data_IF_823602858918
#
_entry.id   IF_823602858918
#
_cell.length_a   1.000
_cell.length_b   1.000
_cell.length_c   1.000
_cell.angle_alpha   90.00
_cell.angle_beta   90.00
_cell.angle_gamma   90.00
#
_symmetry.space_group_name_H-M   'P 1'
#
loop_
_entity.id
_entity.type
_entity.pdbx_description
1 polymer ?
#
# COMPACT_ATOMS: atom_id res chain seq x y z
N UNK A 1 0.70 8.89 -17.48
CA UNK A 1 -0.66 8.17 -16.45
C UNK A 1 -0.69 9.80 -16.03
N UNK A 2 -2.52 9.40 -16.02
CA UNK A 2 -2.88 10.57 -14.82
C UNK A 2 -2.55 10.87 -13.29
N UNK A 3 -2.13 9.72 -13.20
CA UNK A 3 -1.43 9.98 -11.49
C UNK A 3 -0.38 10.84 -11.77
N UNK A 4 0.30 10.36 -12.34
CA UNK A 4 1.79 11.38 -12.51
C UNK A 4 1.87 12.80 -12.12
N UNK A 5 0.80 13.77 -13.21
CA UNK A 5 -0.22 14.86 -13.24
C UNK A 5 -0.40 15.39 -11.81
N UNK A 6 -1.23 14.44 -11.43
CA UNK A 6 -2.18 14.44 -10.00
C UNK A 6 -1.06 14.62 -8.65
N UNK A 7 -0.05 13.28 -8.61
CA UNK A 7 1.17 13.56 -7.78
C UNK A 7 1.99 14.66 -7.76
N UNK A 8 2.30 15.51 -9.36
CA UNK A 8 3.10 16.34 -9.09
C UNK A 8 2.08 17.76 -8.35
N UNK A 9 1.25 17.95 -9.30
CA UNK A 9 0.46 19.07 -8.92
C UNK A 9 0.08 18.98 -7.32
N UNK A 10 -0.12 17.97 -6.85
CA UNK A 10 -0.25 18.14 -4.95
C UNK A 10 1.07 18.04 -4.13
N UNK A 11 2.03 17.83 -4.76
CA UNK A 11 3.62 17.79 -3.93
C UNK A 11 3.51 18.44 -3.00
N UNK A 12 3.45 19.77 -3.02
CA UNK A 12 3.91 20.48 -1.96
C UNK A 12 2.64 19.85 -0.61
N UNK A 13 1.48 19.69 -0.85
CA UNK A 13 0.44 20.10 -0.09
C UNK A 13 0.85 18.19 0.63
N UNK A 14 0.91 17.33 -0.30
CA UNK A 14 1.53 15.84 0.66
C UNK A 14 2.75 16.15 1.33
N UNK A 15 4.13 16.76 0.76
CA UNK A 15 4.98 17.15 1.93
C UNK A 15 4.58 17.85 2.96
N UNK A 16 4.11 18.72 3.17
CA UNK A 16 3.47 19.71 4.26
C UNK A 16 2.55 18.54 5.14
N UNK A 17 1.76 17.44 4.54
CA UNK A 17 0.79 17.01 5.33
C UNK A 17 1.31 16.30 6.81
N UNK A 18 0.78 16.66 8.30
CA UNK A 18 1.65 15.99 9.37
C UNK A 18 0.74 14.76 9.50
N UNK A 19 0.60 14.12 9.38
CA UNK A 19 -0.27 12.79 9.25
C UNK A 19 0.82 11.54 10.42
N UNK A 20 2.32 12.41 9.83
CA UNK A 20 3.01 11.19 10.60
C UNK A 20 3.06 11.66 12.20
N UNK A 21 2.76 13.04 12.03
CA UNK A 21 3.12 13.27 13.43
C UNK A 21 1.67 12.89 14.07
N UNK A 22 0.69 13.16 13.59
CA UNK A 22 -1.15 12.96 14.31
C UNK A 22 -0.83 11.90 14.95
N UNK A 23 0.00 10.38 14.09
CA UNK A 23 -0.27 9.10 14.58
C UNK A 23 1.08 8.37 15.04
N UNK A 24 2.00 9.43 15.47
CA UNK A 24 3.08 9.40 16.11
C UNK A 24 4.02 8.31 15.76
N UNK A 25 3.84 8.34 14.21
CA UNK A 25 4.59 6.93 13.27
C UNK A 25 6.03 7.58 12.92
N UNK A 26 7.42 6.52 12.85
CA UNK A 26 8.43 7.37 12.29
C UNK A 26 8.43 6.74 11.31
N UNK A 27 9.45 7.52 10.22
CA UNK A 27 9.53 7.27 8.91
C UNK A 27 10.28 6.10 8.90
N UNK A 28 10.16 4.68 7.53
CA UNK A 28 10.45 3.55 7.61
C UNK A 28 10.50 2.57 8.86
N UNK A 29 9.71 2.78 9.58
CA UNK A 29 9.12 1.95 10.46
C UNK A 29 7.61 1.52 11.30
N UNK A 30 6.89 1.18 9.70
CA UNK A 30 5.45 1.18 10.49
C UNK A 30 5.08 0.31 9.15
N UNK A 31 3.93 -0.45 8.51
CA UNK A 31 3.43 -0.95 7.62
C UNK A 31 1.95 0.40 7.17
N UNK A 32 1.84 0.01 5.90
CA UNK A 32 0.37 1.17 5.65
C UNK A 32 -0.39 -0.54 4.66
N UNK A 33 -1.40 -0.66 5.25
CA UNK A 33 -2.43 -1.73 4.38
C UNK A 33 -3.54 -1.03 4.23
N UNK A 34 -3.87 -1.15 3.10
CA UNK A 34 -5.30 -0.58 2.10
C UNK A 34 -5.84 -1.88 1.77
N UNK A 35 -7.21 -2.46 1.89
CA UNK A 35 -7.59 -3.78 1.34
C UNK A 35 -9.22 -2.90 1.16
N UNK A 36 -10.22 -3.01 0.07
CA UNK A 36 -11.37 -2.60 0.09
C UNK A 36 -11.88 -2.86 -0.50
N UNK A 37 -11.62 -4.19 -2.02
CA UNK A 37 -11.93 -4.65 -2.86
C UNK A 37 -12.47 -5.82 -2.51
N UNK A 38 -14.10 -5.75 -2.96
CA UNK A 38 -14.80 -6.51 -2.91
C UNK A 38 -14.68 -8.10 -2.80
N UNK A 39 -13.72 -8.64 -3.64
CA UNK A 39 -13.19 -10.22 -3.87
C UNK A 39 -12.46 -9.98 -2.57
N UNK A 40 -11.90 -9.82 -1.82
CA UNK A 40 -11.02 -9.57 -0.90
C UNK A 40 -11.72 -9.67 0.29
N UNK A 41 -12.66 -8.99 0.37
CA UNK A 41 -13.59 -8.20 1.78
C UNK A 41 -14.77 -9.07 2.36
N UNK A 42 -15.66 -10.01 0.87
CA UNK A 42 -16.43 -10.52 0.74
C UNK A 42 -15.87 -12.11 0.87
N UNK A 43 -15.35 -12.32 0.45
CA UNK A 43 -14.76 -13.78 0.38
C UNK A 43 -14.00 -14.45 2.05
N UNK A 44 -14.76 -15.29 2.47
CA UNK A 44 -14.66 -16.01 3.72
C UNK A 44 -12.85 -15.99 3.85
N UNK A 45 -12.73 -16.90 2.96
CA UNK A 45 -11.20 -17.49 2.82
C UNK A 45 -10.19 -16.25 2.34
N UNK A 46 -10.46 -15.01 1.67
CA UNK A 46 -9.62 -13.91 1.65
C UNK A 46 -9.43 -13.19 2.46
N UNK A 47 -10.69 -12.99 3.15
CA UNK A 47 -10.68 -11.96 4.79
C UNK A 47 -10.11 -12.90 5.85
N UNK A 48 -10.37 -13.72 5.68
CA UNK A 48 -8.96 -14.86 6.58
C UNK A 48 -8.05 -14.95 6.34
N UNK A 49 -7.71 -15.02 5.37
CA UNK A 49 -6.06 -15.24 4.86
C UNK A 49 -5.47 -13.18 5.23
N UNK A 50 -6.16 -12.32 4.79
CA UNK A 50 -6.32 -10.85 5.12
C UNK A 50 -5.77 -11.14 6.66
N UNK A 51 -6.82 -10.93 7.30
CA UNK A 51 -6.25 -11.14 9.03
C UNK A 51 -4.93 -11.60 9.34
N UNK A 52 -4.67 -13.33 8.84
CA UNK A 52 -3.74 -14.15 9.10
C UNK A 52 -2.57 -13.27 8.75
N UNK A 53 -2.81 -12.59 7.59
CA UNK A 53 -0.96 -11.95 6.88
C UNK A 53 -1.01 -10.60 7.00
N UNK A 54 -1.82 -9.97 7.91
CA UNK A 54 -1.48 -8.40 9.05
C UNK A 54 -1.22 -8.98 10.32
N UNK A 55 -1.70 -10.05 10.60
CA UNK A 55 -1.56 -10.16 12.08
C UNK A 55 0.50 -11.17 12.06
N UNK A 56 0.70 -11.87 11.25
CA UNK A 56 1.82 -12.03 10.98
C UNK A 56 2.77 -11.48 10.96
N UNK A 57 2.69 -10.52 9.79
CA UNK A 57 3.45 -9.27 9.71
C UNK A 57 3.86 -8.20 11.17
N UNK A 58 2.41 -8.07 12.22
CA UNK A 58 2.59 -7.11 12.86
C UNK A 58 3.64 -8.02 14.36
N UNK A 59 3.29 -9.50 14.06
CA UNK A 59 4.05 -10.24 14.92
C UNK A 59 5.42 -10.75 15.02
N UNK A 60 5.80 -10.37 13.63
CA UNK A 60 7.06 -11.02 13.18
C UNK A 60 8.04 -9.38 13.18
N UNK A 61 7.85 -8.09 12.68
CA UNK A 61 7.90 -7.01 12.39
C UNK A 61 8.36 -6.42 13.95
N UNK A 62 7.34 -6.35 14.30
CA UNK A 62 6.91 -5.80 16.24
C UNK A 62 6.88 -4.46 15.48
N UNK A 63 6.68 -3.65 14.65
CA UNK A 63 6.34 -2.25 13.99
C UNK A 63 4.94 -2.30 13.96
N UNK A 64 4.55 -0.76 13.96
CA UNK A 64 3.55 -0.24 13.79
C UNK A 64 2.53 -0.91 12.84
N UNK A 65 1.17 -1.14 12.36
CA UNK A 65 0.80 -1.55 11.14
C UNK A 65 -0.71 -1.07 11.44
N UNK A 66 -0.44 0.45 10.25
CA UNK A 66 -2.15 1.04 9.78
C UNK A 66 -2.78 0.48 8.62
N UNK A 67 -3.82 0.45 9.03
CA UNK A 67 -5.18 -0.36 7.60
C UNK A 67 -6.21 0.68 7.84
N UNK A 68 -5.90 1.10 6.58
CA UNK A 68 -7.15 2.32 6.00
C UNK A 68 -8.47 1.17 5.88
N UNK A 69 -9.10 1.56 6.88
CA UNK A 69 -10.24 0.18 6.58
C UNK A 69 -11.82 1.21 6.27
N UNK A 70 -11.97 0.64 4.95
CA UNK A 70 -13.50 1.28 4.67
C UNK A 70 -14.41 0.94 5.97
N UNK A 71 -15.81 1.47 6.11
CA UNK A 71 -16.85 1.24 6.54
C UNK A 71 -17.68 -0.83 6.74
N UNK A 72 -17.64 -1.31 5.39
CA UNK A 72 -18.04 -2.18 5.36
C UNK A 72 -16.82 -3.38 5.90
N UNK A 73 -15.85 -3.26 5.50
CA UNK A 73 -14.52 -4.22 6.54
C UNK A 73 -14.58 -3.78 7.82
N UNK A 74 -14.49 -2.59 8.33
CA UNK A 74 -14.69 -2.49 9.56
C UNK A 74 -16.09 -2.90 9.92
N UNK A 75 -17.27 -3.36 9.19
CA UNK A 75 -18.54 -3.44 10.05
C UNK A 75 -18.25 -5.48 9.74
N UNK A 76 -17.34 -5.84 8.40
CA UNK A 76 -17.35 -7.14 8.72
C UNK A 76 -16.39 -7.49 10.38
N UNK A 77 -15.55 -6.92 10.48
CA UNK A 77 -14.30 -7.00 11.56
C UNK A 77 -15.04 -7.13 12.74
N UNK A 78 -16.10 -6.15 13.29
CA UNK A 78 -17.50 -5.87 14.40
C UNK A 78 -18.16 -7.50 14.12
N UNK A 79 -18.80 -7.71 13.08
CA UNK A 79 -19.85 -8.79 13.44
C UNK A 79 -18.65 -10.28 13.31
N UNK A 80 -17.54 -10.43 13.23
CA UNK A 80 -17.11 -11.13 13.57
C UNK A 80 -16.07 -11.13 14.61
N UNK A 81 -16.03 -10.84 15.46
CA UNK A 81 -15.35 -9.69 16.66
C UNK A 81 -13.30 -10.47 16.53
N UNK A 82 -13.66 -10.07 15.48
CA UNK A 82 -11.94 -10.52 15.06
C UNK A 82 -10.86 -9.26 16.20
N UNK A 83 -10.05 -10.46 16.51
CA UNK A 83 -8.99 -9.73 17.15
C UNK A 83 -7.85 -9.66 16.54
N UNK A 84 -7.24 -8.38 16.35
CA UNK A 84 -5.91 -8.18 15.87
C UNK A 84 -4.77 -8.19 17.18
N UNK A 85 -3.62 -8.14 16.24
CA UNK A 85 -2.44 -7.88 17.23
C UNK A 85 -2.03 -6.68 17.65
N UNK A 86 -1.83 -6.10 18.85
CA UNK A 86 -1.31 -4.62 19.48
C UNK A 86 -0.87 -4.07 18.83
N UNK A 87 0.22 -4.02 17.94
CA UNK A 87 0.74 -3.50 16.89
C UNK A 87 -0.26 -2.57 15.55
N UNK A 88 -1.46 -3.57 15.09
CA UNK A 88 -2.25 -3.00 14.12
C UNK A 88 -3.38 -2.29 14.69
N UNK A 89 -3.31 -0.76 13.97
CA UNK A 89 -4.57 0.13 14.22
C UNK A 89 -4.98 0.55 13.07
N UNK A 90 -6.45 0.06 13.19
CA UNK A 90 -7.39 0.51 11.87
C UNK A 90 -7.82 1.86 11.81
N UNK A 91 -7.38 2.32 10.94
CA UNK A 91 -8.38 3.62 10.82
C UNK A 91 -9.46 3.94 9.66
N UNK A 92 -10.47 5.05 9.92
CA UNK A 92 -11.33 5.12 8.45
C UNK A 92 -10.87 5.79 7.50
N UNK A 93 -11.35 5.59 6.38
CA UNK A 93 -10.54 5.98 5.44
C UNK A 93 -9.55 7.59 5.04
N UNK A 94 -8.79 7.30 4.77
CA UNK A 94 -7.73 8.29 4.98
C UNK A 94 -7.38 9.04 3.53
N UNK A 95 -7.86 10.73 3.63
CA UNK A 95 -7.77 11.92 2.60
C UNK A 95 -6.25 11.18 1.67
N UNK A 96 -6.49 11.60 0.47
CA UNK A 96 -5.26 11.30 -1.00
C UNK A 96 -4.39 11.67 -0.26
N UNK A 97 -4.42 12.77 0.33
CA UNK A 97 -2.87 13.72 0.56
C UNK A 97 -2.01 13.14 2.07
N UNK A 98 -2.73 12.78 2.89
CA UNK A 98 -2.32 12.20 4.16
C UNK A 98 -1.87 10.61 4.03
N UNK A 99 -2.66 9.82 2.70
CA UNK A 99 -2.91 8.63 2.44
C UNK A 99 -1.07 8.10 1.31
N UNK A 100 -0.88 8.94 0.38
CA UNK A 100 0.53 9.19 -0.20
C UNK A 100 1.39 9.67 0.50
N UNK A 101 1.25 10.67 1.68
CA UNK A 101 2.74 10.73 2.77
C UNK A 101 2.66 9.72 3.56
N UNK A 102 1.41 9.03 3.74
CA UNK A 102 2.05 7.59 4.11
C UNK A 102 2.29 6.37 3.85
N UNK A 103 2.25 6.24 2.59
CA UNK A 103 2.96 5.46 1.30
C UNK A 103 4.57 5.79 1.08
N UNK A 104 4.47 6.95 0.94
CA UNK A 104 5.96 7.24 0.75
C UNK A 104 7.43 6.96 1.96
N UNK A 105 6.34 7.11 3.51
CA UNK A 105 7.36 6.69 4.48
C UNK A 105 6.63 5.62 5.26
N UNK A 106 5.97 4.71 4.67
CA UNK A 106 6.16 3.26 5.39
C UNK A 106 7.25 2.46 4.97
N UNK A 107 7.78 1.32 5.98
CA UNK A 107 8.24 -0.04 5.71
C UNK A 107 7.84 -0.33 4.27
N UNK A 108 6.67 -0.84 4.12
CA UNK A 108 6.36 -0.86 2.69
C UNK A 108 4.82 -0.46 2.54
N UNK A 109 4.08 -0.72 1.80
CA UNK A 109 2.21 -0.27 1.37
C UNK A 109 2.30 -1.93 0.62
N UNK A 110 1.08 -2.25 1.47
CA UNK A 110 0.15 -3.50 0.97
C UNK A 110 -1.37 -2.98 0.35
N UNK A 111 -1.52 -3.09 -0.99
CA UNK A 111 -2.44 -2.47 -1.17
C UNK A 111 -3.05 -3.40 -2.41
N UNK A 112 -4.51 -3.34 -2.01
CA UNK A 112 -5.20 -4.55 -3.37
C UNK A 112 -5.63 -2.79 -4.59
N UNK A 113 -5.20 -1.52 -4.08
CA UNK A 113 -5.56 -0.73 -5.08
C UNK A 113 -4.67 -1.03 -6.33
N UNK A 114 -5.40 -0.68 -7.70
CA UNK A 114 -4.32 -1.02 -9.31
C UNK A 114 -3.89 0.56 -9.34
N UNK A 115 -4.02 1.20 -8.41
CA UNK A 115 -3.25 2.36 -8.49
C UNK A 115 -1.54 2.50 -7.94
N UNK A 116 -1.35 1.22 -7.25
CA UNK A 116 -0.76 1.50 -6.15
C UNK A 116 0.45 1.33 -6.68
N UNK A 117 0.62 0.48 -8.11
CA UNK A 117 1.76 -0.01 -9.04
C UNK A 117 2.18 1.73 -9.87
N UNK A 118 1.47 2.61 -9.69
CA UNK A 118 1.56 3.59 -10.16
C UNK A 118 2.44 4.60 -9.62
N UNK A 119 1.67 4.37 -8.55
CA UNK A 119 2.04 5.31 -7.02
C UNK A 119 3.42 5.18 -7.01
N UNK A 120 3.74 3.74 -6.33
CA UNK A 120 4.68 2.78 -6.14
C UNK A 120 5.81 3.37 -7.02
N UNK A 121 5.71 3.54 -8.48
CA UNK A 121 6.79 3.16 -9.67
C UNK A 121 7.04 5.18 -9.76
N UNK A 122 6.20 5.76 -9.47
CA UNK A 122 6.65 7.44 -9.69
C UNK A 122 7.23 8.01 -8.23
N UNK A 123 6.70 7.25 -7.33
CA UNK A 123 7.30 8.07 -6.08
C UNK A 123 8.24 7.07 -5.54
N UNK A 124 8.59 5.96 -5.76
CA UNK A 124 9.91 5.10 -5.61
C UNK A 124 9.52 4.99 -4.08
N UNK A 125 8.40 4.03 -3.67
CA UNK A 125 8.29 3.32 -2.32
C UNK A 125 8.15 1.68 -2.71
N UNK A 126 8.59 0.81 -1.27
CA UNK A 126 8.11 -0.36 -1.74
C UNK A 126 7.05 -0.56 -1.26
N UNK A 127 6.34 -1.11 -1.99
CA UNK A 127 4.72 -1.79 -2.62
C UNK A 127 4.71 -3.22 -2.57
N UNK A 128 3.55 -3.60 -2.28
CA UNK A 128 3.08 -5.12 -2.51
C UNK A 128 2.08 -5.10 -3.17
N UNK A 129 1.34 -5.78 -4.20
CA UNK A 129 -0.25 -5.53 -4.72
C UNK A 129 -0.71 -7.09 -3.77
N UNK A 130 -1.57 -7.07 -3.53
CA UNK A 130 -2.06 -7.98 -2.70
C UNK A 130 -3.87 -8.33 -3.39
N UNK A 131 -3.47 -8.42 -4.84
CA UNK A 131 -4.80 -8.80 -5.45
C UNK A 131 -3.94 -10.54 -6.09
N UNK A 132 -4.73 -11.11 -6.46
CA UNK A 132 -5.23 -12.24 -6.78
C UNK A 132 -4.96 -12.23 -8.84
N UNK A 133 -5.77 -10.62 -9.34
CA UNK A 133 -5.75 -11.02 -10.92
C UNK A 133 -4.75 -9.85 -11.50
N UNK A 134 -4.69 -9.30 -12.08
CA UNK A 134 -3.70 -8.25 -13.19
C UNK A 134 -4.45 -7.37 -13.53
N UNK A 135 -4.38 -6.24 -13.61
CA UNK A 135 -5.35 -4.97 -13.95
C UNK A 135 -3.79 -4.36 -15.46
N UNK A 136 -2.84 -4.25 -14.86
CA UNK A 136 -2.00 -3.65 -15.28
C UNK A 136 -0.60 -4.43 -15.25
N UNK A 137 -0.53 -5.15 -16.32
CA UNK A 137 1.04 -5.70 -16.40
C UNK A 137 2.29 -5.06 -16.48
N UNK A 138 2.10 -3.88 -17.04
CA UNK A 138 3.31 -2.91 -16.98
C UNK A 138 4.22 -3.03 -15.78
N UNK A 139 3.82 -3.16 -15.03
CA UNK A 139 4.51 -2.30 -13.57
C UNK A 139 5.03 -3.90 -13.13
N UNK A 140 4.56 -5.11 -13.51
CA UNK A 140 5.21 -6.22 -13.28
C UNK A 140 6.70 -6.43 -14.38
N UNK A 141 6.02 -6.10 -15.85
CA UNK A 141 7.00 -6.50 -16.32
C UNK A 141 8.63 -5.63 -16.08
N UNK A 142 7.98 -4.40 -15.76
CA UNK A 142 9.13 -3.57 -15.04
C UNK A 142 9.65 -3.86 -13.99
N UNK A 143 9.14 -5.13 -13.01
CA UNK A 143 9.57 -5.50 -12.33
C UNK A 143 9.20 -4.28 -10.60
N UNK A 144 8.82 -3.39 -11.38
CA UNK A 144 8.01 -2.52 -10.02
C UNK A 144 7.34 -2.51 -8.94
N UNK A 145 6.59 -3.45 -8.90
CA UNK A 145 5.82 -4.09 -7.60
C UNK A 145 5.52 -5.36 -7.38
N UNK A 146 5.66 -6.45 -7.00
CA UNK A 146 5.68 -7.78 -6.39
C UNK A 146 4.35 -7.89 -6.20
N UNK A 147 3.64 -9.14 -6.78
CA UNK A 147 2.60 -9.13 -6.77
C UNK A 147 2.20 -10.71 -5.76
N UNK A 148 1.46 -10.62 -4.96
CA UNK A 148 1.24 -11.80 -3.65
C UNK A 148 0.18 -12.59 -4.07
N UNK A 149 -0.94 -11.58 -4.25
CA UNK A 149 -2.15 -12.00 -3.75
C UNK A 149 -2.27 -12.46 -2.16
N UNK A 150 -3.05 -12.82 -1.03
CA UNK A 150 -3.62 -12.60 -0.10
C UNK A 150 -2.46 -14.15 0.32
N UNK A 151 -1.50 -14.52 -0.36
CA UNK A 151 -0.85 -15.33 0.23
C UNK A 151 0.21 -15.18 1.73
N UNK A 152 -0.33 -15.39 2.83
CA UNK A 152 1.07 -15.03 3.77
C UNK A 152 2.13 -15.46 3.74
N UNK A 153 2.41 -16.56 3.28
CA UNK A 153 4.19 -17.11 2.91
C UNK A 153 4.61 -16.05 1.57
N UNK A 154 4.04 -15.63 0.51
CA UNK A 154 4.31 -14.97 -0.13
C UNK A 154 4.58 -13.66 -0.01
N UNK A 155 3.69 -12.67 0.58
CA UNK A 155 3.77 -11.62 1.55
C UNK A 155 5.20 -11.55 2.65
N UNK A 156 5.36 -12.43 2.97
CA UNK A 156 6.69 -12.47 4.50
C UNK A 156 7.62 -12.55 3.22
N UNK A 157 8.07 -13.59 2.26
CA UNK A 157 8.86 -13.61 1.15
C UNK A 157 8.90 -12.15 0.10
N UNK A 158 8.34 -11.10 0.14
CA UNK A 158 8.33 -10.15 -0.73
C UNK A 158 8.59 -8.93 0.61
N UNK A 159 8.34 -8.74 1.58
CA UNK A 159 8.60 -8.34 2.13
C UNK A 159 10.34 -8.18 2.35
N UNK A 160 10.72 -9.83 3.05
CA UNK A 160 12.37 -9.72 3.05
C UNK A 160 12.39 -8.74 1.74
N UNK A 161 12.52 -9.50 0.61
CA UNK A 161 12.92 -8.67 -0.58
C UNK A 161 12.87 -7.34 -0.55
N UNK A 162 11.88 -6.68 -0.19
CA UNK A 162 11.68 -5.04 -0.43
C UNK A 162 12.67 -4.22 1.11
N UNK A 163 13.18 -5.00 1.72
CA UNK A 163 13.76 -4.51 3.11
C UNK A 163 15.29 -4.15 2.83
N UNK A 164 15.63 -4.34 1.27
CA UNK A 164 17.01 -3.71 0.30
C UNK A 164 16.56 -3.02 -0.20
N UNK A 165 15.00 -2.78 -1.05
CA UNK A 165 15.27 -1.55 -1.81
C UNK A 165 15.34 -0.02 -1.28
N UNK A 166 15.89 0.46 -2.02
CA UNK A 166 15.93 1.99 -2.01
C UNK A 166 14.25 2.85 -2.18
N UNK A 167 14.58 3.98 -2.12
CA UNK A 167 13.13 4.90 -1.85
C UNK A 167 13.53 6.02 -2.20
N UNK A 168 12.71 7.14 -2.62
CA UNK A 168 12.83 8.68 -2.66
C UNK A 168 13.47 8.68 -4.18
N UNK A 169 14.74 9.50 -4.20
CA UNK A 169 15.47 9.61 -5.44
C UNK A 169 16.46 8.48 -5.40
N UNK A 170 17.01 7.80 -4.47
CA UNK A 170 17.54 6.25 -5.02
C UNK A 170 16.84 5.32 -5.22
N UNK A 171 16.98 4.59 -6.54
CA UNK A 171 16.20 3.38 -6.78
C UNK A 171 16.94 1.99 -7.30
N UNK A 172 16.54 1.14 -6.71
CA UNK A 172 17.10 -0.12 -6.92
C UNK A 172 15.98 -1.01 -8.09
N UNK A 173 14.63 -0.46 -8.40
CA UNK A 173 13.56 -0.66 -9.27
C UNK A 173 13.78 0.12 -10.74
N UNK A 174 13.68 -0.49 -11.68
CA UNK A 174 13.13 0.47 -12.92
C UNK A 174 11.78 0.88 -12.79
N UNK A 175 12.32 2.31 -13.22
CA UNK A 175 10.93 3.03 -13.25
C UNK A 175 10.06 2.49 -14.96
N UNK A 176 9.03 2.79 -14.58
CA UNK A 176 7.97 2.59 -15.29
C UNK A 176 7.78 3.70 -16.05
N UNK A 177 8.48 3.83 -17.45
CA UNK A 177 8.28 5.39 -18.59
C UNK A 177 6.77 5.27 -18.93
N UNK A 178 6.48 4.84 -18.99
CA UNK A 178 4.51 5.07 -19.87
C UNK A 178 4.00 5.31 -18.16
N UNK A 179 4.39 5.69 -16.71
CA UNK A 179 3.44 6.32 -16.39
C UNK A 179 3.61 7.91 -15.55
N UNK A 180 5.46 8.28 -16.56
CA UNK A 180 5.37 9.65 -16.12
C UNK A 180 5.57 10.13 -17.75
N UNK A 181 4.37 9.81 -18.91
CA UNK A 181 4.24 10.39 -19.56
C UNK A 181 3.63 11.73 -19.35
N UNK A 182 4.22 12.91 -19.58
CA UNK A 182 3.41 14.37 -19.52
C UNK A 182 2.26 13.92 -20.73
N UNK A 183 0.75 15.42 -19.88
CA UNK A 183 0.13 16.02 -20.28
C UNK A 183 -0.59 14.76 -21.08
N UNK A 184 -0.47 13.73 -19.97
CA UNK A 184 -1.68 12.76 -20.70
C UNK A 184 -3.43 13.29 -20.50
N UNK A 185 -3.47 14.06 -19.73
CA UNK A 185 -5.16 15.00 -19.63
C UNK A 185 -5.32 15.49 -20.79
N UNK A 186 -4.72 15.88 -21.61
CA UNK A 186 -5.05 16.59 -22.80
C UNK A 186 -4.67 16.10 -24.21
N UNK A 187 -4.48 14.14 -23.64
CA UNK A 187 -4.40 14.20 -25.31
C UNK A 187 -5.57 12.32 -25.01
N UNK A 188 -6.57 12.38 -24.24
CA UNK A 188 -7.56 12.19 -23.81
C UNK A 188 -8.86 12.69 -23.74
#
# INVERSE_FOLDING_TARGET
>A
SPMFEVLEYYRNKIDSSKILTQLKLTKNSFFLVSSHREENIDSDINFTNFVDTINSIAKLYKLPLIVSTHPRTKKRIDDQNITFHSHITLLKPIGFLDYIKLQMNAKATLSDSGTINEESSILNFPAINIRDAHERPEAMEEGSVMMTGLNKKRVLQALNILNTQERGEVRTLCEVLDYKAPNVSEKV
#
